data_IF_885377280565
#
_entry.id   IF_885377280565
#
_cell.length_a   1.000
_cell.length_b   1.000
_cell.length_c   1.000
_cell.angle_alpha   90.00
_cell.angle_beta   90.00
_cell.angle_gamma   90.00
#
_symmetry.space_group_name_H-M   'P 1'
#
loop_
_entity.id
_entity.type
_entity.pdbx_description
1 polymer ?
#
# COMPACT_ATOMS: atom_id res chain seq x y z
N UNK A 1 33.80 -10.70 46.84
CA UNK A 1 33.20 -9.74 45.79
C UNK A 1 33.04 -10.53 44.48
N UNK A 2 31.93 -11.07 44.43
CA UNK A 2 31.46 -12.01 43.35
C UNK A 2 30.79 -11.20 42.51
N UNK A 3 31.35 -10.75 41.50
CA UNK A 3 30.80 -10.09 40.22
C UNK A 3 29.87 -11.44 39.63
N UNK A 4 28.32 -11.11 39.12
CA UNK A 4 27.83 -12.09 38.69
C UNK A 4 27.54 -11.54 36.91
N UNK A 5 27.86 -11.96 36.10
CA UNK A 5 27.39 -11.85 34.83
C UNK A 5 26.34 -12.18 34.68
N UNK A 6 25.68 -11.05 34.10
CA UNK A 6 24.16 -10.96 33.68
C UNK A 6 23.73 -11.42 31.85
N UNK A 7 24.03 -12.89 31.54
CA UNK A 7 23.44 -13.30 30.17
C UNK A 7 22.36 -12.61 29.67
N UNK A 8 22.14 -11.62 28.47
CA UNK A 8 21.01 -11.41 28.25
C UNK A 8 21.02 -12.69 26.97
N UNK A 9 20.16 -13.27 27.43
CA UNK A 9 19.61 -14.70 26.14
C UNK A 9 18.97 -13.65 25.16
N UNK A 10 19.51 -13.62 23.70
CA UNK A 10 19.34 -12.95 22.58
C UNK A 10 17.92 -14.45 22.22
N UNK A 11 16.67 -13.91 21.96
CA UNK A 11 15.64 -14.75 22.02
C UNK A 11 15.85 -14.66 20.02
N UNK A 12 15.89 -15.95 19.65
CA UNK A 12 16.23 -16.10 18.40
C UNK A 12 14.81 -16.37 18.02
N UNK A 13 13.71 -15.52 17.30
CA UNK A 13 12.91 -15.47 16.65
C UNK A 13 12.74 -17.08 15.59
N UNK A 14 11.64 -17.99 16.16
CA UNK A 14 11.41 -19.20 15.62
C UNK A 14 11.22 -18.62 14.06
N UNK A 15 11.31 -19.73 13.03
CA UNK A 15 10.94 -19.46 11.74
C UNK A 15 9.53 -19.93 11.68
N UNK A 16 8.94 -19.04 11.10
CA UNK A 16 7.39 -19.45 10.73
C UNK A 16 7.40 -20.67 9.99
N UNK A 17 7.10 -22.02 10.34
CA UNK A 17 6.83 -23.06 9.86
C UNK A 17 5.00 -22.99 9.34
N UNK A 18 5.23 -22.40 8.01
CA UNK A 18 3.74 -23.01 7.45
C UNK A 18 3.43 -24.40 7.72
N UNK A 19 2.57 -24.44 8.32
CA UNK A 19 2.18 -25.96 8.58
C UNK A 19 1.62 -26.50 7.11
N UNK A 20 2.34 -27.46 6.39
CA UNK A 20 1.79 -27.95 5.88
C UNK A 20 1.35 -29.41 5.77
N UNK A 21 -0.60 -29.03 6.66
CA UNK A 21 -1.13 -30.44 6.29
C UNK A 21 -2.33 -29.83 5.15
N UNK A 22 -2.62 -30.91 4.98
CA UNK A 22 -3.50 -30.95 3.48
C UNK A 22 -4.86 -30.43 3.90
N UNK A 23 -5.01 -29.82 2.91
CA UNK A 23 -6.34 -29.95 2.00
C UNK A 23 -6.40 -29.63 0.95
N UNK A 24 -6.78 -30.21 -0.54
CA UNK A 24 -7.02 -30.05 -1.66
C UNK A 24 -7.91 -29.03 -1.62
N UNK A 25 -7.98 -28.02 -2.21
CA UNK A 25 -9.19 -27.17 -2.45
C UNK A 25 -8.78 -25.55 -1.49
N UNK A 26 -8.24 -24.91 -0.84
CA UNK A 26 -7.91 -23.97 -0.36
C UNK A 26 -7.10 -22.99 -1.36
N UNK A 27 -7.63 -22.07 -1.98
CA UNK A 27 -6.65 -20.91 -2.30
C UNK A 27 -5.45 -20.75 -1.67
N UNK A 28 -4.36 -20.77 -2.32
CA UNK A 28 -3.16 -20.39 -1.22
C UNK A 28 -3.46 -19.27 -0.57
N UNK A 29 -3.18 -19.22 0.78
CA UNK A 29 -3.13 -18.07 1.81
C UNK A 29 -2.58 -17.05 1.18
N UNK A 30 -2.52 -16.12 0.45
CA UNK A 30 -1.98 -15.07 0.00
C UNK A 30 -2.09 -13.56 1.09
N UNK A 31 -1.13 -13.81 2.19
CA UNK A 31 -1.22 -12.45 3.54
C UNK A 31 -1.19 -11.42 2.58
N UNK A 32 -1.68 -10.80 3.38
CA UNK A 32 -1.98 -9.33 3.49
C UNK A 32 -0.97 -8.54 4.41
N UNK A 33 0.58 -7.48 3.78
CA UNK A 33 1.00 -6.68 4.96
C UNK A 33 0.39 -5.81 4.85
N UNK A 34 0.81 -4.72 6.01
CA UNK A 34 0.31 -3.50 6.49
C UNK A 34 1.28 -2.28 7.25
N UNK A 35 0.93 -1.14 7.54
CA UNK A 35 1.44 -0.52 8.67
C UNK A 35 0.84 -0.63 9.77
N UNK A 36 1.27 -0.89 10.98
CA UNK A 36 0.61 -0.49 12.33
C UNK A 36 1.33 0.45 12.94
N UNK A 37 0.60 1.17 14.09
CA UNK A 37 1.54 1.46 15.44
C UNK A 37 0.39 2.01 15.97
N UNK A 38 0.31 2.06 18.11
CA UNK A 38 -0.23 2.35 18.93
C UNK A 38 0.33 3.40 19.41
N UNK A 39 -0.55 3.90 20.04
CA UNK A 39 -0.50 5.13 21.09
C UNK A 39 1.01 5.23 21.63
N UNK A 40 0.59 4.07 22.65
CA UNK A 40 1.91 4.04 23.50
C UNK A 40 3.25 3.65 22.26
N UNK A 41 3.14 3.32 21.39
CA UNK A 41 4.31 2.87 20.58
C UNK A 41 4.14 3.60 18.97
N UNK A 42 4.01 5.01 18.68
CA UNK A 42 3.88 5.75 17.24
C UNK A 42 4.97 5.47 16.56
N UNK A 43 5.64 4.61 16.86
CA UNK A 43 6.41 4.05 15.41
C UNK A 43 6.10 2.82 14.36
N UNK A 44 5.66 3.34 13.54
CA UNK A 44 5.47 2.15 12.51
C UNK A 44 6.05 1.37 12.08
N UNK A 45 5.50 -0.10 12.05
CA UNK A 45 5.77 -1.24 11.86
C UNK A 45 5.30 -1.79 11.23
N UNK A 46 6.01 -2.93 9.81
CA UNK A 46 4.96 -3.46 9.10
C UNK A 46 4.48 -5.01 10.06
N UNK A 47 3.35 -5.44 9.27
CA UNK A 47 2.88 -6.66 9.90
C UNK A 47 2.14 -7.25 8.57
N UNK A 48 2.02 -8.61 8.82
CA UNK A 48 1.40 -9.81 7.93
C UNK A 48 0.37 -10.48 8.89
N UNK A 49 -1.25 -10.35 7.35
CA UNK A 49 -2.18 -11.27 8.03
C UNK A 49 -2.53 -12.15 7.65
N UNK A 50 -3.16 -13.43 7.59
CA UNK A 50 -4.17 -14.00 6.73
C UNK A 50 -5.47 -13.52 6.42
N UNK A 51 -5.53 -13.12 5.18
CA UNK A 51 -6.63 -12.90 5.06
C UNK A 51 -8.47 -13.49 5.57
N UNK A 52 -8.16 -14.46 6.02
CA UNK A 52 -9.12 -15.00 7.23
C UNK A 52 -9.02 -14.64 8.48
N UNK A 53 -8.03 -13.99 8.52
CA UNK A 53 -7.83 -13.18 10.03
C UNK A 53 -6.95 -13.87 10.74
N UNK A 54 -6.77 -14.14 12.32
CA UNK A 54 -5.57 -14.53 13.12
C UNK A 54 -5.33 -13.55 13.50
N UNK A 55 -3.95 -14.08 14.32
CA UNK A 55 -2.95 -13.10 14.55
C UNK A 55 -1.86 -12.51 13.78
N UNK A 56 -1.48 -10.81 13.78
CA UNK A 56 -0.73 -10.35 12.86
C UNK A 56 0.58 -11.10 13.75
N UNK A 57 1.76 -11.37 12.35
CA UNK A 57 2.83 -10.96 12.52
C UNK A 57 3.59 -10.45 12.25
N UNK A 58 4.79 -9.35 12.70
CA UNK A 58 5.53 -8.86 12.86
C UNK A 58 6.59 -8.92 11.60
N UNK A 59 6.76 -8.05 10.87
CA UNK A 59 8.23 -7.88 9.81
C UNK A 59 8.96 -6.99 10.18
N UNK A 60 9.02 -5.97 10.18
CA UNK A 60 10.31 -5.38 10.72
C UNK A 60 9.51 -4.67 12.67
N UNK A 61 11.24 -4.54 12.85
CA UNK A 61 11.07 -4.12 14.34
C UNK A 61 11.97 -3.10 15.26
N UNK A 62 11.35 -1.95 14.63
CA UNK A 62 12.33 -0.42 14.72
C UNK A 62 11.89 0.07 15.64
N UNK A 63 13.19 0.62 16.28
CA UNK A 63 12.32 1.65 18.05
C UNK A 63 12.32 3.72 17.45
N UNK A 64 13.23 3.72 16.28
CA UNK A 64 13.51 5.13 15.80
C UNK A 64 13.00 5.82 14.00
N UNK A 65 12.48 4.62 13.53
CA UNK A 65 12.17 4.44 12.21
C UNK A 65 10.84 3.88 12.13
N UNK A 66 9.86 4.78 10.86
CA UNK A 66 8.90 3.85 11.28
C UNK A 66 9.05 3.45 9.30
N UNK A 67 8.43 2.30 9.50
CA UNK A 67 8.07 1.74 7.66
C UNK A 67 6.85 1.62 7.60
N UNK A 68 6.49 2.26 6.53
CA UNK A 68 5.10 2.25 6.01
C UNK A 68 5.08 2.30 4.53
N UNK A 69 3.72 2.28 4.11
CA UNK A 69 3.10 2.16 2.40
C UNK A 69 3.65 0.66 2.09
N UNK A 70 3.92 -0.64 2.21
CA UNK A 70 4.04 -1.68 1.80
C UNK A 70 3.50 -1.71 0.73
N UNK A 71 4.26 -2.79 -0.35
CA UNK A 71 3.76 -3.29 -1.75
C UNK A 71 4.51 -4.29 -1.46
N UNK A 72 3.76 -5.65 -2.14
CA UNK A 72 4.43 -6.97 -2.75
C UNK A 72 4.71 -6.49 -3.54
N UNK A 73 6.08 -7.58 -4.02
CA UNK A 73 6.65 -7.77 -5.09
C UNK A 73 5.66 -8.74 -6.12
N UNK A 74 5.33 -9.23 -7.30
CA UNK A 74 4.99 -10.10 -8.03
C UNK A 74 4.81 -11.29 -7.75
N UNK A 75 6.29 -12.29 -7.15
CA UNK A 75 6.60 -13.14 -6.70
C UNK A 75 6.12 -13.64 -5.46
N UNK A 76 5.39 -12.51 -4.78
CA UNK A 76 4.80 -12.59 -3.30
C UNK A 76 6.42 -13.10 -2.33
N UNK A 77 7.60 -12.75 -2.51
CA UNK A 77 8.98 -13.05 -1.99
C UNK A 77 9.55 -11.69 -1.41
N UNK A 78 9.18 -10.72 -1.66
CA UNK A 78 9.85 -9.39 -1.30
C UNK A 78 8.46 -8.61 -1.01
N UNK A 79 9.13 -7.77 0.01
CA UNK A 79 7.80 -6.20 0.14
C UNK A 79 9.19 -4.82 -0.06
N UNK A 80 8.55 -4.18 -0.92
CA UNK A 80 9.09 -2.80 -1.09
C UNK A 80 8.31 -1.98 0.47
N UNK A 81 8.52 -0.69 0.69
CA UNK A 81 8.21 0.21 1.62
C UNK A 81 8.88 1.30 1.90
N UNK A 82 8.45 2.43 2.53
CA UNK A 82 8.86 3.77 3.01
C UNK A 82 9.36 3.50 4.63
N UNK A 83 10.46 4.12 4.53
CA UNK A 83 11.11 4.11 5.43
C UNK A 83 11.58 5.87 6.06
N UNK A 84 10.80 5.97 7.04
CA UNK A 84 11.04 7.55 7.72
C UNK A 84 12.19 7.22 8.84
N UNK A 85 13.33 8.50 8.61
CA UNK A 85 14.05 7.79 9.30
C UNK A 85 13.90 9.23 10.40
N UNK A 86 14.98 8.68 11.92
CA UNK A 86 14.73 9.28 13.12
C UNK A 86 14.73 10.54 13.59
N UNK A 87 14.43 11.23 12.23
CA UNK A 87 14.02 13.27 12.12
C UNK A 87 12.87 13.06 11.47
N UNK A 88 11.73 11.70 11.22
CA UNK A 88 10.37 12.01 10.41
C UNK A 88 10.73 12.45 8.67
N UNK A 89 11.84 12.41 8.27
CA UNK A 89 11.92 12.96 6.88
C UNK A 89 12.03 11.50 6.21
N UNK A 90 11.88 11.14 5.16
CA UNK A 90 11.56 10.47 4.20
C UNK A 90 13.45 9.75 3.85
N UNK A 91 13.79 8.83 4.71
CA UNK A 91 14.86 7.99 3.73
C UNK A 91 15.13 7.68 2.33
N UNK A 92 13.74 7.30 2.07
CA UNK A 92 13.83 6.00 0.75
C UNK A 92 12.97 5.42 1.21
N UNK A 93 13.22 4.28 -0.26
CA UNK A 93 12.21 3.46 -0.36
C UNK A 93 13.05 1.57 -0.13
N UNK A 94 12.94 1.30 0.73
CA UNK A 94 12.94 -0.08 1.35
C UNK A 94 12.90 -1.40 0.47
N UNK A 95 13.54 -2.42 0.44
CA UNK A 95 13.01 -3.94 0.16
C UNK A 95 13.13 -4.70 1.32
N UNK A 96 12.63 -5.43 1.38
CA UNK A 96 13.00 -6.56 2.65
C UNK A 96 12.61 -7.83 1.93
N UNK A 97 12.86 -9.06 2.23
CA UNK A 97 13.01 -10.75 1.84
C UNK A 97 11.31 -10.75 2.76
N UNK A 98 10.42 -11.54 2.49
CA UNK A 98 9.66 -12.49 3.33
C UNK A 98 10.02 -14.03 3.76
N UNK A 99 9.73 -14.21 4.96
CA UNK A 99 8.95 -13.61 6.75
C UNK A 99 9.68 -12.57 7.11
N UNK A 100 11.03 -12.06 6.52
CA UNK A 100 11.95 -10.87 7.25
C UNK A 100 13.00 -10.99 7.39
N UNK A 101 14.00 -9.89 6.98
CA UNK A 101 15.08 -9.94 7.16
C UNK A 101 15.73 -9.56 5.52
N UNK A 102 17.51 -9.37 5.31
CA UNK A 102 17.32 -9.15 3.77
C UNK A 102 17.09 -7.48 3.21
N UNK A 103 16.75 -6.79 4.16
CA UNK A 103 16.80 -5.29 4.12
C UNK A 103 17.54 -4.83 3.50
N UNK A 104 17.59 -4.19 2.13
CA UNK A 104 17.69 -3.22 1.23
C UNK A 104 17.35 -1.87 0.99
N UNK A 105 18.15 -0.63 1.24
CA UNK A 105 17.62 0.82 0.50
C UNK A 105 17.52 0.27 -1.01
N UNK A 106 16.58 0.93 -2.11
CA UNK A 106 16.16 0.99 -3.23
C UNK A 106 17.59 2.50 -3.55
N UNK A 107 18.30 2.83 -4.58
CA UNK A 107 19.16 3.68 -4.58
C UNK A 107 18.33 5.03 -5.28
N UNK A 108 18.65 5.99 -4.95
CA UNK A 108 18.20 6.92 -5.84
C UNK A 108 16.88 7.37 -5.12
N UNK A 109 16.58 6.65 -3.97
CA UNK A 109 14.56 6.80 -4.09
C UNK A 109 14.70 7.59 -2.67
N UNK A 110 15.90 8.58 -1.88
CA UNK A 110 15.56 9.38 -0.66
C UNK A 110 14.50 10.50 -1.15
N UNK A 111 13.81 11.05 -0.61
CA UNK A 111 12.10 11.60 -0.30
C UNK A 111 11.26 11.20 -1.12
N UNK A 112 11.53 9.97 -1.88
CA UNK A 112 10.50 9.17 -2.17
C UNK A 112 9.43 8.21 -1.51
N UNK A 113 8.11 8.28 -1.79
CA UNK A 113 7.21 7.47 -1.06
C UNK A 113 6.21 6.54 -2.41
N UNK A 114 5.26 6.07 -1.59
CA UNK A 114 4.29 5.09 -2.76
C UNK A 114 4.87 4.01 -3.91
N UNK A 115 5.37 3.14 -3.38
CA UNK A 115 6.36 2.21 -3.86
C UNK A 115 5.15 0.96 -4.02
N UNK A 116 5.44 0.77 -5.80
CA UNK A 116 4.36 -0.04 -6.33
C UNK A 116 5.61 -0.85 -7.46
N UNK A 117 5.05 -2.34 -7.38
CA UNK A 117 6.12 -3.18 -8.21
C UNK A 117 5.23 -3.44 -9.59
N UNK A 118 5.94 -3.70 -10.61
CA UNK A 118 6.28 -3.83 -11.69
C UNK A 118 5.39 -5.49 -11.60
N UNK A 119 4.29 -5.58 -12.83
CA UNK A 119 3.99 -6.86 -12.83
C UNK A 119 5.07 -8.02 -12.90
N UNK A 120 6.13 -7.16 -13.79
CA UNK A 120 7.46 -8.39 -14.01
C UNK A 120 8.52 -8.75 -13.10
N UNK A 121 8.46 -7.63 -11.76
CA UNK A 121 9.25 -7.69 -10.67
C UNK A 121 10.40 -7.09 -10.68
N UNK A 122 10.21 -6.04 -12.29
CA UNK A 122 11.61 -5.87 -12.22
C UNK A 122 11.97 -4.27 -11.84
N UNK A 123 10.43 -3.80 -12.08
CA UNK A 123 10.52 -2.01 -11.81
C UNK A 123 10.34 -1.65 -10.63
N UNK A 124 10.13 -0.80 -10.22
CA UNK A 124 9.26 0.02 -9.12
C UNK A 124 8.87 1.27 -9.50
N UNK A 125 7.88 1.86 -9.26
CA UNK A 125 6.89 3.36 -9.62
C UNK A 125 6.89 3.90 -8.13
N UNK A 126 7.47 5.37 -8.33
CA UNK A 126 6.78 5.52 -6.70
C UNK A 126 6.69 7.26 -7.48
N UNK A 127 6.32 7.40 -6.31
CA UNK A 127 6.10 9.16 -6.33
C UNK A 127 7.59 10.11 -5.18
N UNK A 128 8.08 10.99 -6.02
CA UNK A 128 9.30 11.39 -5.79
C UNK A 128 8.84 13.31 -5.90
N UNK A 129 9.23 14.07 -4.97
CA UNK A 129 9.70 15.43 -4.72
C UNK A 129 10.37 15.76 -5.68
N UNK A 130 10.07 17.11 -6.51
CA UNK A 130 10.45 17.71 -7.71
C UNK A 130 10.22 19.68 -7.39
N UNK A 131 11.25 20.55 -7.03
CA UNK A 131 10.62 21.50 -6.33
C UNK A 131 9.43 21.48 -4.88
N UNK A 132 8.31 21.58 -5.51
CA UNK A 132 7.17 21.90 -4.26
C UNK A 132 6.25 21.03 -4.84
N UNK A 133 6.10 19.95 -6.17
CA UNK A 133 5.25 18.84 -6.44
C UNK A 133 5.85 17.66 -6.05
N UNK A 134 5.11 16.88 -6.24
CA UNK A 134 5.42 15.31 -6.41
C UNK A 134 5.60 14.86 -7.31
N UNK A 135 6.03 14.10 -7.90
CA UNK A 135 6.02 13.50 -9.86
C UNK A 135 6.13 11.62 -9.39
N UNK A 136 5.88 11.25 -10.64
CA UNK A 136 5.76 9.58 -10.94
C UNK A 136 6.89 9.32 -11.26
N UNK A 137 8.03 8.56 -10.96
CA UNK A 137 8.86 7.52 -11.15
C UNK A 137 9.29 6.66 -11.05
N UNK A 138 9.63 5.84 -12.31
CA UNK A 138 9.59 4.44 -12.89
C UNK A 138 11.62 4.21 -12.83
N UNK A 139 11.94 2.96 -11.61
CA UNK A 139 13.19 2.77 -11.58
C UNK A 139 13.30 1.28 -11.64
N UNK A 140 14.62 0.78 -12.06
CA UNK A 140 15.00 -0.75 -11.69
C UNK A 140 14.90 -1.07 -10.42
N UNK A 141 14.82 -1.79 -9.59
CA UNK A 141 14.75 -2.50 -8.80
C UNK A 141 16.03 -2.25 -8.10
N UNK A 142 17.03 -2.02 -8.64
CA UNK A 142 18.53 -1.78 -8.10
C UNK A 142 18.43 -0.35 -8.47
N UNK A 143 17.58 0.54 -8.27
CA UNK A 143 17.33 1.98 -8.37
C UNK A 143 17.91 2.53 -9.63
N UNK A 144 18.29 2.14 -10.40
CA UNK A 144 19.22 2.88 -12.12
C UNK A 144 18.45 2.44 -13.47
N UNK A 145 18.50 3.01 -14.31
CA UNK A 145 18.20 4.73 -13.66
C UNK A 145 16.83 5.09 -13.69
N UNK A 146 16.38 5.93 -13.05
CA UNK A 146 15.43 6.65 -13.00
C UNK A 146 14.84 6.97 -13.74
N UNK A 147 13.61 7.26 -14.34
CA UNK A 147 12.76 8.16 -15.30
C UNK A 147 11.49 8.58 -14.61
N UNK A 148 11.65 9.85 -14.90
CA UNK A 148 10.56 11.06 -14.24
C UNK A 148 9.67 10.55 -15.62
N UNK A 149 8.39 10.38 -15.24
CA UNK A 149 6.95 9.96 -16.28
C UNK A 149 5.99 11.05 -16.31
N UNK A 150 6.32 11.90 -14.90
CA UNK A 150 5.00 12.96 -15.21
C UNK A 150 5.94 14.63 -14.82
N UNK A 151 5.08 15.64 -15.41
CA UNK A 151 5.97 17.14 -15.10
C UNK A 151 5.25 18.06 -15.46
N UNK A 152 4.43 17.88 -14.18
CA UNK A 152 2.69 19.17 -14.02
C UNK A 152 3.42 19.85 -13.21
N UNK A 153 2.46 20.66 -12.65
CA UNK A 153 2.50 21.97 -11.52
C UNK A 153 1.58 21.12 -10.12
N UNK A 154 1.10 20.01 -10.76
CA UNK A 154 -0.06 19.57 -9.85
C UNK A 154 0.67 18.36 -8.77
N UNK A 155 0.67 17.46 -7.95
CA UNK A 155 1.28 16.71 -6.84
C UNK A 155 0.48 15.41 -7.76
N UNK A 156 1.08 13.96 -8.13
CA UNK A 156 1.13 13.49 -8.49
C UNK A 156 1.88 12.03 -8.02
N UNK A 157 0.70 11.33 -7.34
CA UNK A 157 1.19 10.22 -6.42
C UNK A 157 0.38 8.84 -6.88
N UNK A 158 0.65 7.87 -5.39
CA UNK A 158 0.36 6.68 -5.69
C UNK A 158 -0.03 6.13 -6.88
N UNK A 159 1.08 5.93 -7.63
CA UNK A 159 1.06 4.75 -8.74
C UNK A 159 0.70 3.47 -8.71
N UNK A 160 -0.10 2.82 -9.62
CA UNK A 160 -0.48 1.68 -9.52
C UNK A 160 -0.55 0.79 -10.86
N UNK A 161 0.20 -0.21 -11.29
CA UNK A 161 0.67 -0.95 -12.33
C UNK A 161 -0.87 -1.31 -13.19
N UNK A 162 -0.96 -0.95 -14.08
CA UNK A 162 -1.69 -2.35 -14.81
C UNK A 162 -0.69 -3.97 -15.28
N UNK A 163 -2.20 -4.43 -15.12
CA UNK A 163 -1.64 -6.08 -15.10
C UNK A 163 -0.65 -6.61 -15.97
N UNK A 164 -0.89 -6.04 -17.58
CA UNK A 164 -0.45 -6.18 -18.54
C UNK A 164 1.28 -5.51 -18.76
N UNK A 165 1.56 -4.37 -17.35
CA UNK A 165 2.72 -3.32 -17.49
C UNK A 165 3.04 -2.59 -18.11
N UNK A 166 1.57 -1.94 -19.05
CA UNK A 166 2.00 -1.20 -20.06
C UNK A 166 1.68 0.14 -19.31
N UNK A 167 0.85 0.41 -18.63
CA UNK A 167 0.22 1.61 -18.07
C UNK A 167 0.35 1.57 -16.33
N UNK A 168 0.50 2.96 -16.37
CA UNK A 168 0.21 3.43 -14.54
C UNK A 168 -1.27 3.94 -14.42
N UNK A 169 -1.80 3.67 -13.47
CA UNK A 169 -2.41 4.75 -12.66
C UNK A 169 -2.12 5.26 -11.82
N UNK A 170 -2.31 6.72 -11.37
CA UNK A 170 -2.21 7.37 -10.36
C UNK A 170 -3.20 8.37 -9.75
N UNK A 171 -3.39 9.05 -9.10
CA UNK A 171 -3.85 10.28 -8.22
C UNK A 171 -3.18 11.82 -8.72
N UNK A 172 -3.86 12.63 -8.90
CA UNK A 172 -3.31 14.08 -9.63
C UNK A 172 -4.22 14.71 -8.64
N UNK A 173 -3.14 15.50 -7.94
CA UNK A 173 -4.47 16.80 -6.82
C UNK A 173 -3.52 18.27 -7.22
N UNK A 174 -5.00 19.05 -7.81
CA UNK A 174 -4.65 20.52 -8.11
C UNK A 174 -4.35 21.19 -7.17
N UNK A 175 -4.07 22.48 -7.22
CA UNK A 175 -3.62 23.94 -6.06
C UNK A 175 -5.00 23.30 -5.29
N UNK A 176 -6.33 23.49 -5.78
CA UNK A 176 -7.79 23.70 -4.72
C UNK A 176 -7.81 22.59 -4.53
N UNK A 177 -6.80 21.52 -3.97
CA UNK A 177 -7.02 20.02 -3.32
C UNK A 177 -8.39 19.19 -4.30
N UNK A 178 -8.38 19.53 -5.03
CA UNK A 178 -9.14 18.37 -5.60
C UNK A 178 -8.05 17.08 -6.04
N UNK A 179 -8.73 16.24 -6.28
CA UNK A 179 -7.74 14.99 -6.95
C UNK A 179 -8.39 13.84 -7.65
N UNK A 180 -7.84 13.41 -8.72
CA UNK A 180 -8.60 12.83 -9.52
C UNK A 180 -7.92 11.51 -10.27
N UNK A 181 -8.42 10.17 -10.43
CA UNK A 181 -7.60 9.00 -11.39
C UNK A 181 -7.02 9.55 -12.59
N UNK A 182 -5.95 9.41 -12.55
CA UNK A 182 -5.01 9.55 -14.23
C UNK A 182 -4.51 8.24 -14.27
N UNK A 183 -4.58 8.01 -15.92
CA UNK A 183 -3.38 6.75 -16.83
C UNK A 183 -2.70 7.17 -16.98
N UNK A 184 -1.34 6.93 -17.05
CA UNK A 184 -0.45 7.06 -18.09
C UNK A 184 0.22 6.20 -19.00
N UNK A 185 0.32 5.84 -20.52
CA UNK A 185 1.01 4.97 -21.68
C UNK A 185 2.60 5.07 -20.87
N UNK A 186 2.71 4.13 -20.44
CA UNK A 186 4.70 4.02 -20.65
C UNK A 186 5.27 4.43 -21.40
N UNK A 187 4.50 3.40 -22.93
CA UNK A 187 5.34 3.76 -24.07
C UNK A 187 5.64 5.07 -25.24
N UNK A 188 4.12 5.79 -24.58
CA UNK A 188 4.26 7.17 -25.51
C UNK A 188 4.03 8.48 -24.35
N UNK A 189 3.77 8.69 -22.96
CA UNK A 189 3.75 9.12 -21.85
C UNK A 189 2.49 9.76 -22.03
N UNK A 190 1.42 9.39 -22.91
CA UNK A 190 0.26 10.16 -23.08
C UNK A 190 -0.48 9.68 -21.59
N UNK A 191 -1.25 10.72 -21.15
CA UNK A 191 -1.77 10.86 -20.05
C UNK A 191 -3.29 10.93 -20.17
N UNK A 192 -4.65 10.22 -19.52
CA UNK A 192 -5.80 10.21 -19.39
C UNK A 192 -6.33 10.39 -18.10
N UNK A 193 -7.74 11.10 -18.38
CA UNK A 193 -8.41 11.13 -17.10
C UNK A 193 -9.11 9.80 -17.09
N UNK A 194 -9.29 9.27 -15.82
CA UNK A 194 -10.27 7.76 -15.82
C UNK A 194 -10.96 8.55 -14.52
N UNK A 195 -11.21 9.50 -14.05
CA UNK A 195 -12.23 9.97 -13.05
C UNK A 195 -12.23 11.74 -13.66
N UNK A 196 -13.75 12.31 -13.32
CA UNK A 196 -13.87 13.48 -13.45
C UNK A 196 -13.06 14.15 -12.67
N UNK A 197 -12.71 15.72 -12.99
CA UNK A 197 -12.24 17.28 -12.79
C UNK A 197 -13.10 17.46 -11.82
N UNK A 198 -12.44 17.55 -10.55
CA UNK A 198 -13.38 18.22 -9.37
C UNK A 198 -13.72 17.20 -8.44
N UNK A 199 -13.54 16.02 -8.65
CA UNK A 199 -13.45 15.06 -7.78
C UNK A 199 -12.55 15.07 -6.41
N UNK A 200 -12.54 13.93 -5.74
CA UNK A 200 -11.88 13.96 -4.47
C UNK A 200 -11.37 12.41 -4.50
N UNK A 201 -10.96 11.81 -5.46
CA UNK A 201 -10.50 10.35 -5.40
C UNK A 201 -8.56 10.80 -5.38
N UNK A 202 -8.65 9.73 -4.38
CA UNK A 202 -7.35 8.86 -4.11
C UNK A 202 -6.88 7.65 -3.97
N UNK A 203 -5.64 7.18 -3.74
CA UNK A 203 -4.82 5.85 -3.61
C UNK A 203 -5.66 4.23 -4.76
N UNK A 204 -5.37 5.10 -5.85
CA UNK A 204 -5.90 4.09 -6.64
C UNK A 204 -5.70 2.72 -7.07
N UNK A 205 -5.72 1.36 -6.93
CA UNK A 205 -5.14 0.20 -7.16
C UNK A 205 -5.80 -0.40 -8.40
N UNK A 206 -5.20 -1.16 -9.25
CA UNK A 206 -5.27 -1.68 -10.18
C UNK A 206 -5.34 -3.26 -10.05
N UNK A 207 -6.59 -3.75 -10.43
CA UNK A 207 -6.55 -5.39 -10.17
C UNK A 207 -6.40 -6.01 -11.72
N UNK A 208 -6.06 -7.17 -11.43
CA UNK A 208 -5.51 -8.34 -12.42
C UNK A 208 -6.82 -8.37 -13.18
N UNK A 209 -7.82 -8.19 -12.86
CA UNK A 209 -9.35 -8.67 -13.83
C UNK A 209 -9.36 -6.79 -14.73
N UNK A 210 -8.47 -5.99 -14.23
CA UNK A 210 -8.52 -4.53 -15.35
C UNK A 210 -9.74 -3.96 -14.88
N UNK A 211 -9.82 -3.76 -13.64
CA UNK A 211 -10.23 -2.42 -12.91
C UNK A 211 -9.23 -1.87 -12.10
N UNK A 212 -9.87 -0.60 -11.49
CA UNK A 212 -9.16 0.72 -10.88
C UNK A 212 -9.89 0.94 -9.29
N UNK A 213 -9.72 0.48 -8.19
CA UNK A 213 -10.24 0.64 -7.12
C UNK A 213 -9.86 2.10 -6.43
N UNK A 214 -10.61 2.85 -5.63
CA UNK A 214 -9.83 4.12 -5.26
C UNK A 214 -10.81 4.49 -4.18
N UNK A 215 -9.90 5.51 -3.42
CA UNK A 215 -10.88 6.01 -2.69
C UNK A 215 -11.62 7.87 -3.33
N UNK A 216 -12.94 7.99 -2.70
CA UNK A 216 -13.48 9.10 -3.07
C UNK A 216 -14.02 9.72 -1.22
N UNK A 217 -13.78 11.11 -1.42
CA UNK A 217 -14.36 11.68 -0.43
C UNK A 217 -15.30 12.49 -1.11
N UNK A 218 -17.09 12.25 -0.78
CA UNK A 218 -17.91 12.58 -1.33
C UNK A 218 -18.09 14.06 -0.33
N UNK A 219 -19.44 14.57 -0.69
CA UNK A 219 -19.79 16.05 -0.61
C UNK A 219 -20.16 16.48 0.92
N UNK A 220 -20.06 15.09 1.83
CA UNK A 220 -20.77 15.11 3.56
C UNK A 220 -19.39 14.50 4.38
N UNK A 221 -17.56 14.78 3.56
CA UNK A 221 -16.65 14.30 3.82
C UNK A 221 -16.07 13.64 4.16
N UNK A 222 -17.19 12.02 4.00
CA UNK A 222 -16.44 11.33 4.45
C UNK A 222 -16.04 9.98 2.87
N UNK A 223 -15.06 9.41 3.39
CA UNK A 223 -14.71 8.45 2.07
C UNK A 223 -15.16 7.04 2.06
N UNK A 224 -15.14 6.85 0.66
CA UNK A 224 -15.72 6.05 0.12
C UNK A 224 -15.52 5.15 -1.13
N UNK A 225 -15.20 3.80 -1.13
CA UNK A 225 -14.47 3.11 -1.96
C UNK A 225 -15.46 2.84 -3.20
N UNK A 226 -14.69 3.09 -4.16
CA UNK A 226 -15.58 2.86 -6.04
C UNK A 226 -14.68 2.12 -6.57
N UNK A 227 -15.01 1.78 -7.83
CA UNK A 227 -14.63 0.85 -8.84
C UNK A 227 -15.26 1.21 -10.13
N UNK A 228 -13.80 1.67 -10.93
CA UNK A 228 -14.07 1.60 -12.33
C UNK A 228 -13.26 1.21 -12.93
N UNK A 229 -13.87 1.33 -14.76
CA UNK A 229 -12.85 0.65 -15.84
C UNK A 229 -11.58 1.83 -15.64
N UNK A 230 -10.37 1.34 -16.54
CA UNK A 230 -9.39 1.95 -16.73
C UNK A 230 -9.69 3.29 -18.40
N UNK A 231 -10.76 3.39 -19.07
CA UNK A 231 -11.60 3.84 -19.85
C UNK A 231 -12.83 4.75 -19.16
N UNK A 232 -12.81 4.83 -17.78
CA UNK A 232 -13.79 5.79 -16.96
C UNK A 232 -14.98 5.44 -17.22
N UNK A 233 -15.20 4.00 -17.96
CA UNK A 233 -16.58 3.76 -17.93
C UNK A 233 -17.32 2.88 -16.59
N UNK A 234 -18.08 2.30 -16.34
CA UNK A 234 -18.73 1.42 -15.40
C UNK A 234 -18.43 1.85 -13.31
N UNK A 235 -17.85 3.32 -13.41
CA UNK A 235 -17.91 3.89 -11.98
C UNK A 235 -19.06 3.68 -11.45
N UNK A 236 -18.73 3.09 -10.40
CA UNK A 236 -19.72 2.54 -9.07
C UNK A 236 -18.98 2.10 -7.46
N UNK A 237 -19.90 2.95 -6.51
CA UNK A 237 -19.80 2.65 -5.22
C UNK A 237 -19.89 1.36 -4.99
N UNK A 238 -18.98 1.32 -3.84
CA UNK A 238 -18.96 0.07 -3.10
C UNK A 238 -18.68 -0.10 -1.60
N UNK A 239 -18.63 0.69 -1.23
CA UNK A 239 -19.35 1.26 0.81
C UNK A 239 -19.77 2.48 0.70
N UNK A 240 -20.71 1.96 1.71
CA UNK A 240 -21.88 3.13 1.75
C UNK A 240 -22.06 3.54 3.85
N UNK A 241 -20.71 3.25 4.40
CA UNK A 241 -20.89 3.80 5.57
C UNK A 241 -20.52 5.24 5.65
N UNK A 242 -20.66 5.86 6.92
CA UNK A 242 -20.50 7.59 7.44
C UNK A 242 -18.84 7.13 8.29
N UNK A 243 -17.97 6.75 7.64
CA UNK A 243 -16.62 6.40 7.81
C UNK A 243 -15.60 6.49 6.78
N UNK A 244 -14.54 6.54 7.53
CA UNK A 244 -13.57 6.63 5.88
C UNK A 244 -13.37 5.66 5.61
N UNK A 245 -13.30 4.95 4.24
CA UNK A 245 -13.08 3.96 3.52
C UNK A 245 -11.39 4.18 3.13
N UNK A 246 -9.97 3.80 3.05
CA UNK A 246 -9.00 4.67 2.56
C UNK A 246 -8.25 3.30 1.75
N UNK A 247 -7.39 3.49 1.13
CA UNK A 247 -5.85 2.59 0.29
C UNK A 247 -6.79 1.76 0.12
N UNK A 248 -7.48 0.88 -0.74
CA UNK A 248 -8.15 -0.32 -1.22
C UNK A 248 -6.83 -0.53 -1.78
N UNK A 249 -6.71 -2.40 -1.78
CA UNK A 249 -6.24 -3.20 -2.27
C UNK A 249 -6.76 -4.55 -2.95
N UNK A 250 -6.46 -4.60 -4.34
CA UNK A 250 -7.35 -6.31 -4.66
C UNK A 250 -6.56 -7.07 -4.20
N UNK A 251 -7.36 -8.23 -4.01
CA UNK A 251 -7.24 -9.79 -4.09
C UNK A 251 -6.59 -10.07 -5.21
N UNK A 252 -5.98 -11.26 -5.36
CA UNK A 252 -5.21 -11.64 -6.49
C UNK A 252 -6.55 -11.87 -7.74
N UNK A 253 -6.86 -12.41 -7.20
CA UNK A 253 -8.23 -13.11 -8.05
C UNK A 253 -8.89 -11.75 -8.58
N UNK A 254 -9.17 -10.22 -7.89
CA UNK A 254 -9.67 -9.65 -8.44
C UNK A 254 -11.30 -9.85 -7.98
N UNK A 255 -11.21 -10.63 -6.74
CA UNK A 255 -13.34 -10.37 -5.99
C UNK A 255 -12.90 -9.76 -4.58
N UNK A 256 -12.45 -9.28 -4.18
CA UNK A 256 -11.94 -8.73 -2.86
C UNK A 256 -11.38 -7.37 -2.75
N UNK A 257 -11.46 -6.64 -1.99
CA UNK A 257 -10.57 -5.46 -1.29
C UNK A 257 -10.70 -5.65 -0.38
N UNK A 258 -9.24 -5.69 0.15
CA UNK A 258 -8.72 -4.86 1.84
C UNK A 258 -8.84 -3.58 1.77
N UNK A 259 -8.88 -3.05 2.86
CA UNK A 259 -9.06 -1.37 3.03
C UNK A 259 -8.97 -0.93 4.52
N UNK A 260 -8.27 0.05 4.74
CA UNK A 260 -8.48 0.74 5.81
C UNK A 260 -9.43 1.37 5.72
N UNK A 261 -10.41 0.92 6.97
CA UNK A 261 -11.59 1.90 7.70
C UNK A 261 -10.99 2.54 9.17
N UNK A 262 -11.63 3.50 9.41
CA UNK A 262 -11.21 4.64 10.21
C UNK A 262 -12.30 5.49 10.41
N UNK A 263 -12.76 5.94 12.11
CA UNK A 263 -13.59 7.20 12.53
C UNK A 263 -13.46 7.93 11.85
N UNK A 264 -14.19 9.28 12.41
CA UNK A 264 -14.21 10.53 12.00
C UNK A 264 -13.31 11.12 12.78
N UNK A 265 -12.53 10.85 14.01
CA UNK A 265 -11.22 11.33 14.96
C UNK A 265 -10.19 10.91 14.25
N UNK A 266 -9.10 11.43 14.38
CA UNK A 266 -7.59 11.30 14.38
C UNK A 266 -7.44 10.18 15.34
N UNK A 267 -8.32 10.24 16.59
CA UNK A 267 -8.13 9.41 17.56
C UNK A 267 -8.70 7.96 17.60
N UNK A 268 -9.86 7.67 16.62
CA UNK A 268 -10.61 6.55 16.37
C UNK A 268 -9.35 5.56 16.30
N UNK A 269 -9.21 4.15 16.31
CA UNK A 269 -8.49 3.43 16.05
C UNK A 269 -8.58 2.78 14.67
N UNK A 270 -8.08 3.17 13.34
CA UNK A 270 -8.10 2.84 12.28
C UNK A 270 -7.90 0.91 11.73
N UNK A 271 -8.30 0.48 10.89
CA UNK A 271 -8.71 -1.68 10.94
C UNK A 271 -8.49 -1.37 9.55
N UNK A 272 -8.08 -3.02 9.21
CA UNK A 272 -8.32 -3.66 8.11
C UNK A 272 -9.72 -4.05 7.77
N UNK A 273 -10.55 -4.08 7.02
CA UNK A 273 -12.03 -4.58 6.35
C UNK A 273 -11.24 -5.63 5.31
N UNK A 274 -12.17 -6.56 4.70
CA UNK A 274 -12.54 -6.77 3.87
C UNK A 274 -13.59 -6.67 3.27
N UNK A 275 -14.07 -6.40 2.07
CA UNK A 275 -15.29 -6.45 1.06
C UNK A 275 -14.91 -7.13 -0.28
N UNK A 276 -16.15 -7.60 -0.79
CA UNK A 276 -16.77 -7.93 -2.30
C UNK A 276 -16.41 -6.59 -3.15
N UNK A 277 -15.29 -7.10 -4.17
CA UNK A 277 -15.91 -5.82 -5.51
C UNK A 277 -17.84 -5.48 -6.15
N UNK A 278 -18.54 -6.46 -5.17
CA UNK A 278 -20.17 -6.09 -5.75
C UNK A 278 -20.66 -5.37 -4.21
N UNK A 279 -19.68 -5.07 -3.06
CA UNK A 279 -20.20 -4.05 -1.91
C UNK A 279 -20.67 -5.18 -0.98
N UNK A 280 -20.61 -6.74 -1.13
CA UNK A 280 -20.97 -7.19 -0.17
C UNK A 280 -19.91 -7.98 1.12
N UNK A 281 -20.45 -8.75 1.82
CA UNK A 281 -19.65 -9.88 2.43
C UNK A 281 -18.54 -9.00 3.00
N UNK A 282 -18.76 -7.33 3.56
CA UNK A 282 -18.01 -6.78 4.59
C UNK A 282 -17.50 -7.19 5.76
N UNK A 283 -16.42 -7.90 6.23
CA UNK A 283 -15.62 -8.22 7.18
C UNK A 283 -14.90 -7.25 7.95
N UNK A 284 -14.70 -6.94 9.13
CA UNK A 284 -13.57 -6.64 10.20
C UNK A 284 -12.34 -7.81 10.45
N UNK A 285 -11.40 -7.07 9.43
CA UNK A 285 -10.24 -8.36 9.73
C UNK A 285 -9.16 -7.80 11.08
N UNK A 286 -8.98 -6.98 11.41
CA UNK A 286 -8.43 -6.16 12.73
C UNK A 286 -9.12 -5.85 13.42
N UNK A 287 -8.98 -5.78 14.95
CA UNK A 287 -9.32 -5.72 16.01
C UNK A 287 -8.81 -5.12 16.92
N UNK A 288 -7.80 -4.38 17.29
CA UNK A 288 -6.98 -4.03 18.27
C UNK A 288 -7.07 -2.97 18.50
N UNK A 289 -6.90 -2.12 19.48
CA UNK A 289 -6.39 -0.42 19.96
C UNK A 289 -4.98 -0.01 19.18
N UNK A 290 -5.13 -0.60 17.89
CA UNK A 290 -3.44 0.02 17.28
C UNK A 290 -4.36 0.54 15.75
N UNK A 291 -4.09 1.36 15.23
CA UNK A 291 -4.24 2.01 13.78
C UNK A 291 -3.06 0.73 13.09
N UNK A 292 -3.98 0.43 11.86
CA UNK A 292 -3.38 -0.43 10.72
C UNK A 292 -4.15 -0.09 9.65
N UNK A 293 -2.90 0.37 8.83
CA UNK A 293 -3.05 1.51 7.76
C UNK A 293 -2.43 1.02 6.50
N UNK A 294 -2.61 0.93 5.30
CA UNK A 294 -2.29 1.24 3.75
C UNK A 294 -1.46 -0.65 3.68
N UNK A 295 -2.56 -1.35 3.51
CA UNK A 295 -2.74 -2.65 3.56
C UNK A 295 -2.33 -2.90 2.26
N UNK A 296 -1.33 -3.97 1.86
CA UNK A 296 -1.46 -4.45 0.63
C UNK A 296 -1.26 -6.12 0.51
N UNK A 297 -2.19 -6.60 -0.41
CA UNK A 297 -2.26 -7.74 -0.60
C UNK A 297 -1.72 -8.45 -1.62
N UNK A 298 -1.26 -9.67 -1.11
CA UNK A 298 0.30 -10.45 -1.79
C UNK A 298 -0.44 -11.10 -2.75
N UNK A 299 0.09 -10.86 -4.50
CA UNK A 299 -0.40 -11.22 -5.79
C UNK A 299 -0.08 -12.76 -5.58
#
# INVERSE_FOLDING_TARGET
>A
MTAAALAMSVAVAAPLTLSTAGEAGAAADHPIVFARYTAAAPIEDLYAISPSGGTPVKLTNTSTVSDVMPSWSPDGKRVAFVRYGSGGAIDGIWTMKTPGGGLKAVPGTKGASDPAWSPDGKRIAYAKPVGTQREIYVADIDGTPATRLTHTAADDLHPSWSPDGKYLAFNRADAAGHSRVMRIQLSTLTQTAVTAAGSHDWTPDWSHSNHIAFSRVDPTGFAHLYVVRPDGTGLHRITNARLNDKNPSWSPDGRRLVFTRGGTDDADPEHLFLVRADGTGLTQLTKTDSHDLEADWRP
#
